data_IF_492355078105
#
_entry.id   IF_492355078105
#
_cell.length_a   1.000
_cell.length_b   1.000
_cell.length_c   1.000
_cell.angle_alpha   90.00
_cell.angle_beta   90.00
_cell.angle_gamma   90.00
#
_symmetry.space_group_name_H-M   'P 1'
#
loop_
_entity.id
_entity.type
_entity.pdbx_description
1 polymer ?
#
# COMPACT_ATOMS: atom_id res chain seq x y z
N UNK A 1 -0.87 11.95 -12.13
CA UNK A 1 0.80 12.25 -12.63
C UNK A 1 0.84 13.77 -11.84
N UNK A 2 0.57 13.99 -10.96
CA UNK A 2 0.45 15.31 -10.74
C UNK A 2 1.84 15.60 -9.45
N UNK A 3 2.67 16.24 -9.65
CA UNK A 3 3.73 17.12 -8.63
C UNK A 3 3.93 18.17 -8.60
N UNK A 4 4.34 18.33 -7.36
CA UNK A 4 3.70 20.49 -6.86
C UNK A 4 4.10 20.51 -5.64
N UNK A 5 3.60 21.49 -5.23
CA UNK A 5 3.78 21.82 -3.80
C UNK A 5 2.18 22.33 -3.27
N UNK A 6 1.60 21.58 -2.53
CA UNK A 6 0.23 21.88 -1.67
C UNK A 6 0.43 23.07 -0.83
N UNK A 7 -0.28 23.99 -0.69
CA UNK A 7 -0.31 25.35 0.41
C UNK A 7 -0.10 24.45 1.36
N UNK A 8 1.26 25.28 2.79
CA UNK A 8 0.54 24.99 3.97
C UNK A 8 -0.62 25.48 4.85
N UNK A 9 -1.07 24.33 5.22
CA UNK A 9 -2.57 24.23 5.80
C UNK A 9 -3.29 23.56 5.32
N UNK A 10 -3.32 23.03 4.06
CA UNK A 10 -4.18 22.34 3.09
C UNK A 10 -3.98 20.78 4.00
N UNK A 11 -5.11 19.85 3.94
CA UNK A 11 -4.42 18.41 4.02
C UNK A 11 -3.81 18.15 3.10
N UNK A 12 -2.45 17.58 3.67
CA UNK A 12 -1.24 16.98 2.71
C UNK A 12 -0.32 18.13 2.30
N UNK A 13 -0.72 19.40 2.82
CA UNK A 13 0.21 20.45 2.46
C UNK A 13 2.02 20.16 3.01
N UNK A 14 2.55 20.36 1.71
CA UNK A 14 3.94 20.17 1.65
C UNK A 14 4.64 19.87 -0.19
N UNK A 15 5.98 19.71 -0.25
CA UNK A 15 6.03 19.14 -1.44
C UNK A 15 5.74 17.67 -1.88
N UNK A 16 4.82 17.76 -2.91
CA UNK A 16 4.47 16.43 -3.47
C UNK A 16 5.26 15.96 -4.87
N UNK A 17 5.50 14.63 -4.61
CA UNK A 17 6.39 13.80 -5.80
C UNK A 17 5.53 12.65 -6.37
N UNK A 18 5.56 12.41 -7.35
CA UNK A 18 4.90 10.52 -7.98
C UNK A 18 6.64 10.18 -7.44
N UNK A 19 6.65 9.18 -6.68
CA UNK A 19 7.59 8.33 -6.46
C UNK A 19 7.86 7.10 -7.14
N UNK A 20 6.85 6.80 -7.56
CA UNK A 20 6.60 5.65 -8.03
C UNK A 20 5.32 5.42 -8.96
N UNK A 21 5.35 5.00 -10.34
CA UNK A 21 4.59 4.77 -10.98
C UNK A 21 3.98 3.57 -12.17
N UNK A 22 3.03 3.00 -12.81
CA UNK A 22 3.26 1.42 -13.42
C UNK A 22 1.76 1.15 -12.52
N UNK A 23 1.50 -0.41 -13.14
CA UNK A 23 0.03 -1.00 -12.90
C UNK A 23 0.24 -1.88 -11.83
N UNK A 24 -0.63 -2.47 -11.35
CA UNK A 24 -0.66 -3.67 -10.63
C UNK A 24 -2.33 -4.57 -10.51
N UNK A 25 -1.80 -5.76 -10.56
CA UNK A 25 -2.91 -7.15 -10.68
C UNK A 25 -3.56 -7.38 -9.27
N UNK A 26 -4.60 -7.87 -9.32
CA UNK A 26 -5.12 -8.91 -7.91
C UNK A 26 -4.23 -10.14 -8.46
N UNK A 27 -4.01 -10.67 -6.96
CA UNK A 27 -3.52 -12.29 -7.10
C UNK A 27 -4.98 -13.22 -6.62
N UNK A 28 -5.65 -12.32 -6.19
CA UNK A 28 -7.20 -12.86 -5.33
C UNK A 28 -8.25 -12.04 -6.00
N UNK A 29 -9.82 -12.65 -5.55
CA UNK A 29 -10.93 -11.54 -5.33
C UNK A 29 -10.37 -10.39 -5.06
N UNK A 30 -10.43 -9.45 -4.90
CA UNK A 30 -9.67 -7.99 -4.70
C UNK A 30 -10.85 -8.04 -3.61
N UNK A 31 -12.64 -7.92 -3.57
CA UNK A 31 -13.51 -7.32 -2.73
C UNK A 31 -13.64 -8.28 -1.38
N UNK A 32 -12.90 -9.60 -1.86
CA UNK A 32 -13.59 -10.66 -0.78
C UNK A 32 -12.21 -10.21 0.07
N UNK A 33 -10.66 -10.36 -0.51
CA UNK A 33 -9.57 -10.05 0.24
C UNK A 33 -9.31 -8.91 0.72
N UNK A 34 -9.98 -7.40 0.07
CA UNK A 34 -10.10 -6.57 1.48
C UNK A 34 -11.04 -6.95 2.47
N UNK A 35 -12.25 -6.73 2.29
CA UNK A 35 -12.99 -7.51 3.50
C UNK A 35 -12.37 -8.37 4.37
N UNK A 36 -11.75 -9.99 3.92
CA UNK A 36 -11.31 -10.41 5.37
C UNK A 36 -9.47 -9.78 5.76
N UNK A 37 -9.17 -9.05 4.77
CA UNK A 37 -7.99 -7.96 5.43
C UNK A 37 -6.72 -8.77 5.19
N UNK A 38 -6.62 -9.75 4.22
CA UNK A 38 -5.59 -9.91 3.60
C UNK A 38 -5.61 -9.80 2.51
N UNK A 39 -4.65 -9.11 1.71
CA UNK A 39 -5.33 -8.87 0.01
C UNK A 39 -3.64 -8.58 -0.85
N UNK A 40 -3.29 -9.56 -1.40
CA UNK A 40 -2.30 -9.78 -2.08
C UNK A 40 -2.58 -8.90 -3.99
N UNK A 41 -1.29 -8.81 -4.01
CA UNK A 41 -1.34 -8.45 -5.01
C UNK A 41 0.22 -8.14 -6.24
N UNK A 42 0.32 -7.99 -7.52
CA UNK A 42 1.89 -8.04 -8.13
C UNK A 42 1.46 -6.19 -8.30
N UNK A 43 2.73 -5.57 -8.57
CA UNK A 43 3.36 -4.52 -8.70
C UNK A 43 3.99 -4.75 -9.98
N UNK A 44 3.80 -3.62 -11.49
CA UNK A 44 5.14 -3.73 -12.06
C UNK A 44 4.98 -2.14 -12.29
N UNK A 45 5.80 -1.67 -10.95
CA UNK A 45 6.32 -0.34 -10.94
C UNK A 45 7.36 0.18 -11.66
N UNK A 46 7.71 1.25 -11.61
CA UNK A 46 9.35 1.98 -11.93
C UNK A 46 10.57 1.32 -10.42
N UNK A 47 9.75 1.63 -9.89
CA UNK A 47 10.55 0.98 -8.50
C UNK A 47 9.84 -0.26 -7.65
N UNK A 48 8.89 0.18 -7.43
CA UNK A 48 8.37 -1.63 -6.84
C UNK A 48 7.56 -2.65 -7.52
N UNK A 49 8.23 -3.91 -7.64
CA UNK A 49 8.18 -4.61 -8.53
C UNK A 49 7.58 -5.93 -7.83
N UNK A 50 7.08 -6.93 -8.17
CA UNK A 50 6.45 -8.36 -7.17
C UNK A 50 5.68 -8.12 -6.70
N UNK A 51 5.61 -9.49 -5.90
CA UNK A 51 3.99 -9.15 -4.97
C UNK A 51 4.62 -9.02 -3.61
N UNK A 52 3.19 -8.29 -3.46
CA UNK A 52 3.20 -7.64 -2.00
C UNK A 52 1.67 -8.24 -1.69
N UNK A 53 1.46 -7.77 -0.09
CA UNK A 53 0.47 -7.96 0.59
C UNK A 53 0.24 -7.29 1.57
N UNK A 54 -0.90 -6.48 1.72
CA UNK A 54 -1.44 -5.45 2.94
C UNK A 54 -2.32 -6.85 3.84
N UNK A 55 -2.13 -6.68 5.13
CA UNK A 55 -2.81 -7.40 6.21
C UNK A 55 -3.05 -6.24 7.57
N UNK A 56 -4.41 -6.51 7.08
CA UNK A 56 -5.26 -6.03 8.38
C UNK A 56 -4.61 -6.26 9.96
N UNK A 57 -4.33 -5.41 10.87
CA UNK A 57 -4.15 -5.74 12.29
C UNK A 57 -5.17 -5.56 13.03
N UNK A 58 -5.32 -6.78 13.96
CA UNK A 58 -6.78 -6.68 14.87
C UNK A 58 -6.64 -4.95 15.49
N UNK A 59 -7.47 -4.33 15.90
CA UNK A 59 -7.05 -3.40 16.92
C UNK A 59 -7.20 -3.53 18.42
N UNK A 60 -6.48 -3.27 18.88
CA UNK A 60 -5.83 -3.82 20.73
C UNK A 60 -6.57 -3.05 21.48
N UNK A 61 -7.23 -3.47 22.56
CA UNK A 61 -7.77 -3.18 23.38
C UNK A 61 -8.04 -1.58 24.24
N UNK A 62 -8.84 -0.77 23.71
CA UNK A 62 -8.81 0.46 23.67
C UNK A 62 -8.68 1.37 22.17
N UNK A 63 -7.78 0.87 21.36
CA UNK A 63 -8.08 1.27 20.35
C UNK A 63 -9.62 1.64 19.17
N UNK A 64 -10.04 2.90 18.63
CA UNK A 64 -11.08 3.10 17.69
C UNK A 64 -11.15 1.80 16.89
N UNK A 65 -11.69 1.37 17.03
CA UNK A 65 -12.23 0.06 15.73
C UNK A 65 -12.47 0.44 14.07
N UNK A 66 -12.53 2.53 13.98
CA UNK A 66 -12.39 2.66 12.76
C UNK A 66 -11.38 2.59 12.30
N UNK A 67 -10.05 2.76 12.91
CA UNK A 67 -8.78 2.79 12.55
C UNK A 67 -8.16 1.52 12.29
N UNK A 68 -8.34 1.41 10.71
CA UNK A 68 -8.14 0.49 10.42
C UNK A 68 -6.49 0.30 9.78
N UNK A 69 -5.95 -0.26 10.92
CA UNK A 69 -4.47 -0.30 10.71
C UNK A 69 -4.16 -1.26 9.71
N UNK A 70 -3.50 -0.82 8.82
CA UNK A 70 -2.68 -2.04 8.09
C UNK A 70 -1.25 -2.33 7.84
N UNK A 71 -1.19 -3.04 7.50
CA UNK A 71 0.76 -3.47 7.28
C UNK A 71 0.62 -3.66 5.56
N UNK A 72 1.92 -3.31 4.72
CA UNK A 72 2.30 -3.68 3.47
C UNK A 72 3.47 -4.60 3.72
N UNK A 73 3.80 -5.47 3.26
CA UNK A 73 4.40 -6.55 3.22
C UNK A 73 5.37 -7.15 1.87
N UNK A 74 6.59 -6.92 1.66
CA UNK A 74 7.03 -7.31 0.25
C UNK A 74 7.02 -9.00 0.05
N UNK A 75 6.31 -9.80 -1.17
CA UNK A 75 6.74 -11.23 -0.70
C UNK A 75 8.08 -11.43 -1.37
N UNK A 76 8.42 -12.63 -0.59
CA UNK A 76 9.32 -13.60 -1.03
C UNK A 76 10.14 -13.84 -2.42
N UNK A 77 10.48 -13.27 -3.58
CA UNK A 77 10.00 -13.74 -5.15
C UNK A 77 11.12 -12.85 -5.70
N UNK A 78 11.57 -13.23 -7.30
CA UNK A 78 12.83 -12.53 -7.74
C UNK A 78 13.03 -10.98 -7.51
N UNK A 79 11.82 -10.24 -7.67
CA UNK A 79 11.88 -9.17 -6.91
C UNK A 79 12.35 -8.51 -5.49
N UNK A 80 12.32 -9.16 -4.54
CA UNK A 80 12.51 -9.34 -3.29
C UNK A 80 14.57 -8.74 -2.99
N UNK A 81 14.49 -7.81 -2.84
CA UNK A 81 16.17 -7.60 -2.30
C UNK A 81 16.34 -8.19 -1.40
N UNK A 82 17.65 -9.24 -0.96
CA UNK A 82 18.13 -9.71 0.37
C UNK A 82 19.15 -8.94 0.81
N UNK A 83 19.29 -7.93 0.08
CA UNK A 83 20.70 -6.44 1.09
C UNK A 83 20.39 -6.17 2.54
#
# INVERSE_FOLDING_TARGET
DFEGVIPEGEYGGGPMIVWDTGTWAPMEDVDKSLRSGAFKFRLAGQKLNGGWMLTRLKPKPGEDENKKNWLLFKERDLASDTK
#
